data_IF_661595844358
#
_entry.id   IF_661595844358
#
_cell.length_a   1.000
_cell.length_b   1.000
_cell.length_c   1.000
_cell.angle_alpha   90.00
_cell.angle_beta   90.00
_cell.angle_gamma   90.00
#
_symmetry.space_group_name_H-M   'P 1'
#
loop_
_entity.id
_entity.type
_entity.pdbx_description
1 polymer ?
#
# COMPACT_ATOMS: atom_id res chain seq x y z
N UNK A 1 15.36 17.16 -34.41
CA UNK A 1 16.37 16.36 -33.19
C UNK A 1 15.64 14.60 -33.25
N UNK A 2 16.31 13.59 -33.51
CA UNK A 2 16.05 12.11 -33.65
C UNK A 2 16.45 11.56 -32.64
N UNK A 3 15.38 10.96 -31.86
CA UNK A 3 15.60 10.55 -30.32
C UNK A 3 16.82 9.34 -30.34
N UNK A 4 17.29 9.02 -29.64
CA UNK A 4 18.28 8.34 -29.69
C UNK A 4 17.72 6.93 -29.29
N UNK A 5 17.53 5.66 -29.78
CA UNK A 5 17.04 4.24 -29.41
C UNK A 5 18.17 3.66 -28.62
N UNK A 6 19.76 4.07 -28.74
CA UNK A 6 20.43 2.98 -28.70
C UNK A 6 20.54 2.12 -27.29
N UNK A 7 20.29 0.71 -27.28
CA UNK A 7 21.01 0.21 -26.45
C UNK A 7 21.57 0.83 -24.86
N UNK A 8 22.67 1.46 -25.05
CA UNK A 8 23.16 1.82 -24.01
C UNK A 8 22.19 2.94 -22.99
N UNK A 9 21.23 3.94 -24.00
CA UNK A 9 20.12 4.73 -23.69
C UNK A 9 19.00 3.74 -23.05
N UNK A 10 18.65 2.96 -23.69
CA UNK A 10 17.64 2.33 -23.54
C UNK A 10 17.85 1.10 -22.11
N UNK A 11 19.41 0.73 -22.24
CA UNK A 11 19.05 -0.36 -20.37
C UNK A 11 18.89 0.23 -19.20
N UNK A 12 18.44 0.30 -18.61
CA UNK A 12 18.35 0.71 -17.30
C UNK A 12 19.04 -0.32 -16.53
N UNK A 13 20.32 -0.14 -16.13
CA UNK A 13 21.04 -1.37 -15.10
C UNK A 13 20.40 -1.58 -13.48
N UNK A 14 20.06 -2.58 -12.79
CA UNK A 14 19.34 -2.49 -11.60
C UNK A 14 20.95 -2.89 -10.90
N UNK A 15 21.41 -1.55 -9.86
CA UNK A 15 22.46 -1.84 -9.78
C UNK A 15 22.27 -2.97 -8.47
N UNK A 16 21.77 -3.84 -7.82
CA UNK A 16 22.04 -4.92 -7.28
C UNK A 16 21.27 -5.50 -8.01
N UNK A 17 21.43 -7.11 -7.99
CA UNK A 17 19.95 -8.15 -8.28
C UNK A 17 19.81 -7.99 -7.08
N UNK A 18 18.14 -7.67 -6.81
CA UNK A 18 17.46 -8.25 -5.16
C UNK A 18 17.35 -9.91 -5.44
N UNK A 19 17.88 -10.28 -4.39
CA UNK A 19 18.42 -11.83 -3.62
C UNK A 19 16.68 -12.22 -3.80
N UNK A 20 16.43 -13.43 -4.97
CA UNK A 20 15.10 -14.32 -5.18
C UNK A 20 15.11 -14.40 -3.62
N UNK A 21 13.83 -14.39 -3.12
CA UNK A 21 12.72 -14.72 -1.95
C UNK A 21 12.86 -16.16 -2.08
N UNK A 22 12.68 -16.67 -3.12
CA UNK A 22 12.50 -18.12 -3.18
C UNK A 22 14.08 -19.08 -4.02
N UNK A 23 14.18 -19.84 -3.75
CA UNK A 23 15.46 -20.34 -4.75
C UNK A 23 14.76 -22.06 -4.58
N UNK A 24 15.76 -22.64 -5.97
CA UNK A 24 15.80 -23.82 -6.66
C UNK A 24 16.37 -24.96 -5.28
N UNK A 25 15.32 -26.29 -4.16
CA UNK A 25 15.61 -26.21 -3.69
C UNK A 25 15.18 -28.41 -4.06
N UNK A 26 16.35 -29.55 -3.89
CA UNK A 26 15.58 -30.38 -4.23
C UNK A 26 14.91 -30.91 -3.17
N UNK A 27 13.76 -31.33 -3.79
CA UNK A 27 12.26 -31.88 -3.41
C UNK A 27 12.74 -33.52 -3.71
N UNK A 28 12.52 -34.35 -2.95
CA UNK A 28 12.11 -36.25 -2.98
C UNK A 28 11.13 -36.11 -3.04
N UNK A 29 10.65 -36.86 -4.49
CA UNK A 29 8.98 -36.76 -4.55
C UNK A 29 9.05 -38.59 -5.28
N UNK A 30 7.94 -39.57 -5.04
CA UNK A 30 8.03 -41.11 -5.39
C UNK A 30 8.68 -40.83 -7.08
N UNK A 31 8.73 -40.22 -7.64
CA UNK A 31 9.06 -40.57 -9.22
C UNK A 31 10.79 -39.80 -9.05
N UNK A 32 11.46 -39.20 -8.07
CA UNK A 32 12.49 -39.03 -7.99
C UNK A 32 12.79 -37.88 -7.35
N UNK A 33 14.02 -36.96 -7.64
CA UNK A 33 14.58 -35.91 -7.31
C UNK A 33 13.64 -35.03 -8.67
N UNK A 34 12.84 -33.27 -7.93
CA UNK A 34 12.70 -32.70 -8.58
C UNK A 34 12.96 -31.30 -8.18
N UNK A 35 13.64 -30.32 -8.64
CA UNK A 35 13.63 -28.86 -7.88
C UNK A 35 12.41 -27.80 -7.46
N UNK A 36 12.16 -27.44 -6.48
CA UNK A 36 10.89 -26.43 -6.53
C UNK A 36 11.37 -25.07 -5.83
N UNK A 37 10.76 -23.86 -5.85
CA UNK A 37 11.25 -23.05 -5.37
C UNK A 37 10.54 -22.78 -3.93
N UNK A 38 11.59 -22.94 -2.70
CA UNK A 38 11.81 -22.68 -1.60
C UNK A 38 12.07 -21.52 -0.83
N UNK A 39 11.93 -20.99 0.07
CA UNK A 39 12.22 -20.05 1.29
C UNK A 39 13.41 -21.09 1.56
N UNK A 40 14.57 -20.45 2.39
CA UNK A 40 15.85 -20.79 2.85
C UNK A 40 15.53 -21.19 4.41
N UNK A 41 14.89 -20.94 4.97
CA UNK A 41 14.57 -21.21 6.34
C UNK A 41 13.36 -20.20 6.73
N UNK A 42 12.25 -21.14 7.79
CA UNK A 42 11.32 -20.46 8.17
C UNK A 42 11.45 -19.27 8.83
N UNK A 43 12.42 -18.48 9.37
CA UNK A 43 12.42 -17.56 9.22
C UNK A 43 12.59 -16.29 8.41
N UNK A 44 13.71 -16.99 7.24
CA UNK A 44 13.09 -16.41 5.84
C UNK A 44 11.77 -15.31 5.27
N UNK A 45 10.86 -16.83 5.45
CA UNK A 45 9.55 -17.18 5.00
C UNK A 45 8.69 -16.20 5.93
N UNK A 46 8.82 -16.25 7.02
CA UNK A 46 8.22 -14.89 8.09
C UNK A 46 8.46 -13.76 8.27
N UNK A 47 9.72 -13.41 7.85
CA UNK A 47 9.81 -11.69 7.79
C UNK A 47 9.82 -11.71 5.98
N UNK A 48 9.84 -12.47 5.77
CA UNK A 48 9.15 -12.05 3.57
C UNK A 48 7.91 -11.84 3.97
N UNK A 49 6.82 -12.66 4.52
CA UNK A 49 5.21 -12.27 4.98
C UNK A 49 5.16 -10.91 5.62
N UNK A 50 5.88 -10.93 6.40
CA UNK A 50 5.68 -9.60 7.42
C UNK A 50 6.29 -8.32 6.42
N UNK A 51 7.16 -8.29 5.72
CA UNK A 51 7.66 -7.37 4.63
C UNK A 51 6.34 -7.05 4.03
N UNK A 52 6.02 -8.25 2.88
CA UNK A 52 4.54 -8.21 1.97
C UNK A 52 4.23 -7.23 2.62
N UNK A 53 3.36 -7.60 3.77
CA UNK A 53 2.57 -7.17 4.60
C UNK A 53 2.39 -5.63 5.14
N UNK A 54 3.42 -5.31 5.36
CA UNK A 54 3.84 -4.08 6.35
C UNK A 54 4.46 -3.07 4.98
N UNK A 55 5.02 -3.45 3.30
CA UNK A 55 4.71 -2.64 2.61
C UNK A 55 3.15 -2.78 1.78
N UNK A 56 2.44 -3.61 1.85
CA UNK A 56 1.14 -3.15 1.59
C UNK A 56 0.06 -2.51 2.25
N UNK A 57 0.04 -2.21 3.68
CA UNK A 57 -0.40 -1.57 4.85
C UNK A 57 0.44 -0.28 4.41
N UNK A 58 1.09 -0.26 4.42
CA UNK A 58 1.93 1.45 3.78
C UNK A 58 1.42 2.09 2.92
N UNK A 59 1.20 1.54 1.90
CA UNK A 59 0.75 2.21 0.65
C UNK A 59 -0.72 2.30 0.70
N UNK A 60 -1.53 1.24 0.94
CA UNK A 60 -2.74 1.53 1.39
C UNK A 60 -3.27 2.60 2.53
N UNK A 61 -2.39 2.94 3.29
CA UNK A 61 -2.54 3.72 4.86
C UNK A 61 -2.37 4.98 4.08
N UNK A 62 -1.08 5.42 3.07
CA UNK A 62 -0.75 6.62 2.48
C UNK A 62 -2.21 7.07 1.72
N UNK A 63 -2.74 6.09 0.68
CA UNK A 63 -3.84 6.39 -0.22
C UNK A 63 -5.04 6.84 0.80
N UNK A 64 -5.57 6.06 1.87
CA UNK A 64 -6.30 6.27 2.82
C UNK A 64 -6.18 7.34 3.55
N UNK A 65 -5.12 8.45 4.10
CA UNK A 65 -5.03 9.51 4.42
C UNK A 65 -5.40 10.73 3.10
N UNK A 66 -5.28 10.45 2.02
CA UNK A 66 -5.50 11.34 0.96
C UNK A 66 -6.92 11.24 1.14
N UNK A 67 -7.41 10.27 0.50
CA UNK A 67 -9.17 9.74 0.41
C UNK A 67 -10.06 10.27 1.57
N UNK A 68 -9.73 10.02 2.69
CA UNK A 68 -9.93 10.35 3.91
C UNK A 68 -10.35 12.19 4.06
N UNK A 69 -8.89 12.58 3.54
CA UNK A 69 -9.02 14.20 4.19
C UNK A 69 -10.05 14.73 2.58
N UNK A 70 -10.11 13.83 1.57
CA UNK A 70 -11.03 14.38 0.83
C UNK A 70 -12.54 14.24 1.24
N UNK A 71 -13.17 13.02 2.08
CA UNK A 71 -14.36 12.55 2.11
C UNK A 71 -14.50 13.94 3.53
N UNK A 72 -13.56 14.20 4.56
CA UNK A 72 -13.91 14.63 5.41
C UNK A 72 -14.08 16.25 4.93
N UNK A 73 -13.54 16.59 3.97
CA UNK A 73 -13.26 17.65 3.14
C UNK A 73 -14.62 18.26 2.79
N UNK A 74 -15.52 17.36 2.47
CA UNK A 74 -16.42 16.98 1.51
C UNK A 74 -17.69 17.12 2.18
N UNK A 75 -17.80 16.22 3.62
CA UNK A 75 -18.42 16.28 4.61
C UNK A 75 -18.63 17.71 4.92
N UNK A 76 -17.72 18.20 5.15
CA UNK A 76 -17.77 19.53 6.12
C UNK A 76 -17.73 20.37 5.73
N UNK A 77 -17.97 20.90 4.69
CA UNK A 77 -18.44 22.08 3.49
C UNK A 77 -18.95 22.62 3.91
N UNK A 78 -18.99 24.17 4.04
CA UNK A 78 -20.37 25.25 4.07
C UNK A 78 -21.19 24.91 2.79
N UNK A 79 -22.32 24.76 3.43
CA UNK A 79 -23.90 24.71 2.05
C UNK A 79 -23.04 26.31 1.29
N UNK A 80 -23.05 25.67 -0.36
CA UNK A 80 -22.75 26.73 -1.21
C UNK A 80 -23.50 27.46 -1.02
N UNK A 81 -24.69 27.91 -1.22
CA UNK A 81 -25.49 29.14 -1.10
C UNK A 81 -24.47 30.45 0.04
N UNK A 82 -23.87 29.69 1.25
CA UNK A 82 -23.57 30.73 2.01
C UNK A 82 -22.02 31.27 1.26
N UNK A 83 -21.26 30.52 0.74
CA UNK A 83 -20.05 31.23 -0.62
C UNK A 83 -20.68 32.10 -1.63
N UNK A 84 -21.71 31.85 -2.00
CA UNK A 84 -22.56 33.12 -2.74
C UNK A 84 -22.80 34.38 -2.37
N UNK A 85 -22.86 34.21 -0.86
CA UNK A 85 -23.45 35.36 -0.06
C UNK A 85 -22.30 35.94 0.61
N UNK A 86 -21.34 35.69 0.53
CA UNK A 86 -19.95 35.90 1.21
C UNK A 86 -20.01 35.89 2.44
N UNK A 87 -20.34 34.95 3.25
CA UNK A 87 -21.38 34.58 4.31
C UNK A 87 -20.33 33.53 5.07
N UNK A 88 -19.57 32.59 4.38
CA UNK A 88 -18.64 31.81 4.42
C UNK A 88 -17.30 31.48 5.04
N UNK A 89 -16.98 32.31 5.52
CA UNK A 89 -15.58 32.79 5.74
C UNK A 89 -14.90 33.54 6.56
N UNK A 90 -16.12 33.28 7.84
CA UNK A 90 -15.62 34.25 8.95
C UNK A 90 -14.39 32.86 9.77
N UNK A 91 -13.48 33.58 10.59
CA UNK A 91 -12.58 32.70 11.02
C UNK A 91 -12.80 31.64 12.16
N UNK A 92 -14.55 31.92 12.76
CA UNK A 92 -14.78 30.92 13.12
C UNK A 92 -15.40 30.19 12.98
N UNK A 93 -16.39 30.12 11.72
CA UNK A 93 -16.62 29.55 10.81
C UNK A 93 -15.54 27.99 10.16
N UNK A 94 -14.40 29.42 9.49
CA UNK A 94 -13.24 28.46 9.08
C UNK A 94 -12.44 27.28 10.78
N UNK A 95 -12.55 27.95 11.74
CA UNK A 95 -11.70 27.22 12.80
C UNK A 95 -13.24 25.87 13.40
N UNK A 96 -14.69 26.00 13.08
CA UNK A 96 -15.36 24.94 12.96
C UNK A 96 -15.40 24.15 11.99
N UNK A 97 -15.09 24.46 10.93
CA UNK A 97 -14.68 23.37 9.82
C UNK A 97 -13.37 22.19 10.09
N UNK A 98 -12.61 23.15 10.71
CA UNK A 98 -11.11 22.58 10.89
C UNK A 98 -11.46 21.46 11.63
N UNK A 99 -12.26 21.93 12.65
CA UNK A 99 -12.33 20.56 13.81
C UNK A 99 -13.18 19.58 12.89
N UNK A 100 -14.20 20.37 12.52
CA UNK A 100 -14.70 18.85 11.93
C UNK A 100 -14.28 18.06 10.58
N UNK A 101 -13.40 18.70 10.26
CA UNK A 101 -12.61 18.01 9.43
C UNK A 101 -11.43 17.02 9.49
N UNK A 102 -10.86 17.36 10.96
CA UNK A 102 -10.28 16.71 12.12
C UNK A 102 -10.74 15.17 12.01
N UNK A 103 -12.17 15.72 12.91
CA UNK A 103 -13.01 14.45 13.56
C UNK A 103 -13.33 13.68 12.35
N UNK A 104 -13.58 14.16 11.38
CA UNK A 104 -13.88 13.16 10.27
C UNK A 104 -13.36 12.40 9.40
N UNK A 105 -11.90 12.91 9.92
CA UNK A 105 -10.42 12.41 9.04
C UNK A 105 -10.21 11.49 10.07
N UNK A 106 -9.75 11.44 11.16
CA UNK A 106 -9.81 10.73 12.39
C UNK A 106 -10.52 9.06 11.98
N UNK A 107 -11.86 9.63 11.75
CA UNK A 107 -12.92 8.49 11.96
C UNK A 107 -12.73 7.42 10.81
N UNK A 108 -12.50 8.60 9.83
CA UNK A 108 -12.35 7.63 8.35
C UNK A 108 -10.63 6.95 8.48
N UNK A 109 -9.71 7.62 8.52
CA UNK A 109 -8.29 6.80 8.89
C UNK A 109 -8.60 5.54 9.60
N UNK A 110 -9.54 5.09 10.64
CA UNK A 110 -9.02 4.57 11.64
C UNK A 110 -9.92 3.70 11.25
N UNK A 111 -10.96 3.94 9.77
CA UNK A 111 -11.45 2.87 9.94
C UNK A 111 -10.94 1.77 8.67
N UNK A 112 -10.06 2.73 8.00
CA UNK A 112 -9.33 2.22 6.61
C UNK A 112 -8.04 1.51 7.10
N UNK A 113 -7.47 1.79 8.34
CA UNK A 113 -6.46 1.23 8.95
C UNK A 113 -6.96 -0.51 8.64
N UNK A 114 -7.86 -0.96 9.57
CA UNK A 114 -8.31 -2.26 9.75
C UNK A 114 -8.65 -2.90 7.89
N UNK A 115 -9.00 -2.21 7.10
CA UNK A 115 -8.84 -2.41 6.11
C UNK A 115 -8.09 -3.06 4.85
N UNK A 116 -6.95 -1.76 5.32
CA UNK A 116 -5.67 -2.19 4.90
C UNK A 116 -4.95 -3.21 5.50
N UNK A 117 -5.09 -3.87 6.82
CA UNK A 117 -4.73 -4.58 7.56
C UNK A 117 -5.48 -6.22 6.98
N UNK A 118 -6.21 -5.73 6.40
CA UNK A 118 -7.28 -7.54 6.07
C UNK A 118 -6.58 -7.21 4.15
N UNK A 119 -6.69 -6.36 4.26
CA UNK A 119 -6.61 -6.16 2.33
C UNK A 119 -5.15 -6.81 2.15
N UNK A 120 -4.16 -6.59 3.25
CA UNK A 120 -2.60 -6.53 3.13
C UNK A 120 -2.80 -8.55 3.23
N UNK A 121 -3.18 -8.74 4.10
CA UNK A 121 -3.41 -10.33 4.37
C UNK A 121 -4.08 -11.04 3.79
N UNK A 122 -5.19 -10.75 2.46
CA UNK A 122 -6.04 -11.05 1.75
C UNK A 122 -4.59 -11.15 0.31
N UNK A 123 -4.07 -10.38 0.21
CA UNK A 123 -2.91 -10.13 -1.00
C UNK A 123 -1.84 -10.88 -0.68
N UNK A 124 -1.25 -10.97 0.49
CA UNK A 124 -0.36 -11.75 0.66
C UNK A 124 -0.38 -13.03 0.97
N UNK A 125 -1.40 -13.76 2.00
CA UNK A 125 -1.58 -15.13 1.81
C UNK A 125 -1.45 -15.89 1.17
N UNK A 126 -2.57 -15.64 -0.39
CA UNK A 126 -1.76 -16.93 -1.59
C UNK A 126 -0.97 -17.00 -2.16
N UNK A 127 0.35 -16.06 -2.10
CA UNK A 127 1.70 -16.25 -2.11
C UNK A 127 2.53 -17.32 -0.95
N UNK A 128 2.07 -16.88 -0.46
CA UNK A 128 2.82 -17.41 1.01
C UNK A 128 2.33 -18.70 1.71
N UNK A 129 1.31 -19.45 1.50
CA UNK A 129 0.80 -19.93 1.92
C UNK A 129 0.80 -21.41 1.28
N UNK A 130 0.81 -21.22 -0.20
CA UNK A 130 1.38 -22.15 -1.13
C UNK A 130 2.99 -22.38 -0.99
N UNK A 131 3.75 -21.75 -0.01
CA UNK A 131 5.16 -22.01 -0.16
C UNK A 131 5.54 -23.19 0.35
N UNK A 132 6.90 -23.71 0.10
CA UNK A 132 7.83 -24.25 -0.09
C UNK A 132 8.55 -23.68 1.37
N UNK A 133 9.33 -24.34 2.35
CA UNK A 133 9.72 -23.68 3.68
C UNK A 133 11.04 -24.85 3.49
#
# INVERSE_FOLDING_TARGET
ESDDYSIAKTLIPFPRPLPLLRRPVEARTPAGTQYVLAFRTPLGWAAAYASCKSQIVARCESGARIGCSMSASDKCRPPWWKLLLGMGSSKRELAERGRCEETEMEACFSAAREKCSAFAQHKCSPAFEDAWI
#
